data_IF_484933952778
#
_entry.id   IF_484933952778
#
_cell.length_a   1.000
_cell.length_b   1.000
_cell.length_c   1.000
_cell.angle_alpha   90.00
_cell.angle_beta   90.00
_cell.angle_gamma   90.00
#
_symmetry.space_group_name_H-M   'P 1'
#
loop_
_entity.id
_entity.type
_entity.pdbx_description
1 polymer ?
#
# COMPACT_ATOMS: atom_id res chain seq x y z
N UNK A 1 -19.83 -20.53 -21.96
CA UNK A 1 -19.69 -20.76 -20.28
C UNK A 1 -18.93 -19.45 -19.88
N UNK A 2 -20.03 -18.67 -19.17
CA UNK A 2 -19.57 -17.94 -18.06
C UNK A 2 -19.34 -18.04 -16.67
N UNK A 3 -17.54 -17.94 -16.62
CA UNK A 3 -17.06 -18.47 -15.42
C UNK A 3 -16.49 -17.34 -14.81
N UNK A 4 -16.77 -17.40 -13.27
CA UNK A 4 -16.41 -16.18 -12.38
C UNK A 4 -15.84 -16.83 -11.21
N UNK A 5 -15.20 -15.65 -10.82
CA UNK A 5 -14.31 -16.24 -9.19
C UNK A 5 -15.01 -16.94 -8.16
N UNK A 6 -14.59 -17.77 -7.98
CA UNK A 6 -15.58 -18.44 -6.55
C UNK A 6 -15.24 -17.60 -5.25
N UNK A 7 -14.69 -16.53 -5.16
CA UNK A 7 -14.97 -15.48 -4.24
C UNK A 7 -15.87 -14.76 -4.53
N UNK A 8 -16.57 -14.42 -3.40
CA UNK A 8 -17.61 -13.07 -3.35
C UNK A 8 -17.29 -11.75 -3.75
N UNK A 9 -17.75 -11.00 -4.16
CA UNK A 9 -17.68 -9.86 -4.62
C UNK A 9 -17.64 -8.73 -3.99
N UNK A 10 -16.57 -7.62 -3.65
CA UNK A 10 -16.32 -7.02 -2.62
C UNK A 10 -16.56 -5.47 -3.39
N UNK A 11 -17.25 -4.80 -1.87
CA UNK A 11 -17.67 -3.14 -2.69
C UNK A 11 -15.88 -2.62 -2.65
N UNK A 12 -15.73 -2.09 -3.78
CA UNK A 12 -14.81 -0.95 -4.02
C UNK A 12 -14.77 0.19 -3.09
N UNK A 13 -13.74 0.74 -2.69
CA UNK A 13 -14.30 2.01 -1.48
C UNK A 13 -13.90 2.88 -2.29
N UNK A 14 -14.73 3.88 -2.40
CA UNK A 14 -14.80 5.37 -2.91
C UNK A 14 -13.69 6.05 -2.04
N UNK A 15 -12.66 5.92 -2.13
CA UNK A 15 -11.59 6.77 -1.21
C UNK A 15 -10.42 7.51 -2.69
N UNK A 16 -9.50 8.18 -2.11
CA UNK A 16 -8.73 8.43 -3.04
C UNK A 16 -7.53 7.48 -3.00
N UNK A 17 -6.89 7.13 -3.94
CA UNK A 17 -5.75 5.67 -3.56
C UNK A 17 -5.06 6.05 -3.04
N UNK A 18 -4.10 7.30 -2.44
CA UNK A 18 -3.29 7.48 -2.06
C UNK A 18 -3.73 7.12 -0.09
N UNK A 19 -4.84 7.45 0.12
CA UNK A 19 -5.53 7.53 0.96
C UNK A 19 -5.99 5.60 1.51
N UNK A 20 -6.34 4.98 0.38
CA UNK A 20 -6.71 3.69 0.91
C UNK A 20 -5.37 2.62 0.88
N UNK A 21 -4.43 2.61 0.32
CA UNK A 21 -2.87 2.57 0.33
C UNK A 21 -2.12 2.89 1.43
N UNK A 22 -2.44 4.27 2.11
CA UNK A 22 -1.47 4.75 2.72
C UNK A 22 -2.04 4.92 4.36
N UNK A 23 -3.24 4.83 5.04
CA UNK A 23 -4.35 5.31 6.10
C UNK A 23 -3.79 4.61 7.10
N UNK A 24 -2.99 3.77 6.84
CA UNK A 24 -2.20 2.28 7.37
C UNK A 24 -0.91 2.17 8.08
N UNK A 25 -0.28 3.48 7.32
CA UNK A 25 1.60 3.58 7.38
C UNK A 25 2.19 3.67 8.63
N UNK A 26 0.97 4.98 9.41
CA UNK A 26 1.90 5.30 11.17
C UNK A 26 2.07 3.57 11.82
N UNK A 27 1.36 2.53 11.85
CA UNK A 27 1.57 1.61 12.21
C UNK A 27 2.64 0.85 11.76
N UNK A 28 3.14 1.25 10.64
CA UNK A 28 4.47 0.73 10.28
C UNK A 28 5.63 1.68 10.18
N UNK A 29 5.12 2.84 10.97
CA UNK A 29 6.15 3.84 10.56
C UNK A 29 8.15 3.51 10.46
N UNK A 30 8.42 2.50 11.19
CA UNK A 30 9.88 2.27 11.02
C UNK A 30 10.12 1.40 10.02
N UNK A 31 9.33 0.51 9.61
CA UNK A 31 9.26 -0.38 8.45
C UNK A 31 9.63 -0.07 6.95
N UNK A 32 10.34 -0.52 6.39
CA UNK A 32 10.88 -0.19 4.84
C UNK A 32 9.65 -0.44 4.46
N UNK A 33 9.15 0.76 3.07
CA UNK A 33 8.37 0.90 2.79
C UNK A 33 8.73 0.69 0.96
N UNK A 34 9.88 1.28 0.82
CA UNK A 34 10.66 1.38 -0.66
C UNK A 34 11.98 1.26 0.11
N UNK A 35 12.80 -0.07 -1.24
CA UNK A 35 14.21 0.13 -1.06
C UNK A 35 14.75 -0.04 -2.48
N UNK A 36 15.56 0.83 -2.90
CA UNK A 36 16.23 1.44 -3.75
C UNK A 36 17.17 0.01 -4.10
N UNK A 37 17.14 -0.88 -4.82
CA UNK A 37 17.94 -2.18 -5.23
C UNK A 37 19.66 -1.64 -5.65
N UNK A 38 19.71 -0.71 -6.49
CA UNK A 38 21.31 -0.36 -6.93
C UNK A 38 21.59 0.51 -5.28
N UNK A 39 21.43 1.28 -5.02
CA UNK A 39 22.24 1.83 -4.21
C UNK A 39 21.84 1.23 -2.76
N UNK A 40 20.98 0.35 -2.63
CA UNK A 40 20.48 -0.01 -0.94
C UNK A 40 19.82 0.82 -0.17
N UNK A 41 19.71 2.00 -0.89
CA UNK A 41 18.87 2.91 0.10
C UNK A 41 16.97 2.91 0.58
N UNK A 42 17.22 2.57 1.72
CA UNK A 42 15.34 2.30 2.40
C UNK A 42 15.09 3.68 2.92
N UNK A 43 13.85 3.35 2.20
CA UNK A 43 12.93 4.36 2.99
C UNK A 43 11.91 3.78 3.09
N UNK A 44 11.41 3.99 4.76
CA UNK A 44 10.20 3.56 5.63
C UNK A 44 9.10 4.09 5.54
N UNK A 45 8.04 3.65 5.67
CA UNK A 45 6.56 4.18 5.73
C UNK A 45 6.55 5.59 6.48
N UNK A 46 7.00 5.77 7.73
CA UNK A 46 7.28 7.22 8.16
C UNK A 46 7.62 8.02 7.50
N UNK A 47 8.91 7.93 7.03
CA UNK A 47 9.45 9.05 5.96
C UNK A 47 8.84 9.31 4.61
N UNK A 48 8.29 7.98 3.87
CA UNK A 48 7.58 8.08 2.67
C UNK A 48 5.71 8.93 3.00
N UNK A 49 5.75 9.07 4.15
CA UNK A 49 4.18 9.77 4.16
C UNK A 49 4.33 11.58 4.24
N UNK A 50 5.85 11.67 5.04
CA UNK A 50 5.94 13.36 5.04
C UNK A 50 6.48 13.27 3.61
N UNK A 51 7.41 12.96 2.70
CA UNK A 51 7.65 13.33 1.32
C UNK A 51 6.38 13.80 0.51
#
# INVERSE_FOLDING_TARGET
MIFRSPHKDISIPDVALTKLVLGGADKWASKPALIDGPTGRTLTYGEMVEA
#
